data_IF_041987686477
#
_entry.id   IF_041987686477
#
_cell.length_a   1.000
_cell.length_b   1.000
_cell.length_c   1.000
_cell.angle_alpha   90.00
_cell.angle_beta   90.00
_cell.angle_gamma   90.00
#
_symmetry.space_group_name_H-M   'P 1'
#
loop_
_entity.id
_entity.type
_entity.pdbx_description
1 polymer ?
#
# COMPACT_ATOMS: atom_id res chain seq x y z
N UNK A 1 17.72 -0.03 7.65
CA UNK A 1 18.10 0.81 6.17
C UNK A 1 16.92 -0.41 5.46
N UNK A 2 16.82 0.40 4.23
CA UNK A 2 15.79 -0.29 2.86
C UNK A 2 16.81 -0.98 2.39
N UNK A 3 16.39 -2.16 2.22
CA UNK A 3 16.84 -3.14 1.37
C UNK A 3 16.38 -3.53 -0.53
N UNK A 4 17.08 -3.37 -1.08
CA UNK A 4 16.81 -3.88 -2.61
C UNK A 4 16.09 -5.80 -2.26
N UNK A 5 14.58 -5.61 -3.19
CA UNK A 5 14.03 -6.86 -2.77
C UNK A 5 13.59 -6.84 -4.32
N UNK A 6 13.29 -8.39 -4.79
CA UNK A 6 12.62 -8.05 -5.72
C UNK A 6 11.50 -10.01 -5.83
N UNK A 7 10.62 -9.41 -6.16
CA UNK A 7 9.00 -10.86 -5.40
C UNK A 7 8.51 -10.88 -7.28
N UNK A 8 8.79 -11.99 -7.52
CA UNK A 8 8.04 -12.25 -9.25
C UNK A 8 7.97 -11.46 -10.26
N UNK A 9 9.55 -10.52 -10.08
CA UNK A 9 10.49 -9.29 -11.36
C UNK A 9 9.72 -8.28 -11.19
N UNK A 10 9.34 -7.77 -9.83
CA UNK A 10 8.85 -6.80 -9.42
C UNK A 10 9.68 -6.21 -8.44
N UNK A 11 10.71 -5.16 -8.91
CA UNK A 11 11.80 -4.33 -7.57
C UNK A 11 10.65 -3.37 -6.74
N UNK A 12 11.42 -3.36 -5.76
CA UNK A 12 10.70 -3.37 -4.47
C UNK A 12 11.74 -3.26 -3.24
N UNK A 13 11.62 -2.30 -2.38
CA UNK A 13 12.68 -1.87 -1.14
C UNK A 13 11.56 -2.34 0.05
N UNK A 14 12.83 -3.00 0.82
CA UNK A 14 12.14 -3.72 2.23
C UNK A 14 13.00 -3.52 3.26
N UNK A 15 12.37 -2.38 4.58
CA UNK A 15 12.72 -2.03 5.34
C UNK A 15 13.69 -3.20 6.85
N UNK A 16 14.64 -3.50 6.67
CA UNK A 16 15.48 -3.87 7.40
C UNK A 16 14.49 -4.52 8.81
N UNK A 17 14.23 -3.42 9.40
CA UNK A 17 13.82 -3.49 11.14
C UNK A 17 12.46 -4.48 10.99
N UNK A 18 11.91 -4.99 10.07
CA UNK A 18 10.92 -5.91 10.34
C UNK A 18 10.88 -6.83 9.80
N UNK A 19 12.53 -7.44 9.70
CA UNK A 19 13.20 -8.51 9.35
C UNK A 19 12.90 -9.73 10.38
N UNK A 20 12.38 -9.25 11.68
CA UNK A 20 12.00 -9.96 12.77
C UNK A 20 10.49 -10.45 12.66
N UNK A 21 9.40 -9.52 11.41
CA UNK A 21 8.41 -10.27 11.85
C UNK A 21 7.78 -10.87 10.98
N UNK A 22 7.78 -12.28 11.48
CA UNK A 22 7.34 -13.58 10.85
C UNK A 22 6.01 -13.86 9.96
N UNK A 23 5.23 -12.90 10.57
CA UNK A 23 3.57 -13.03 9.96
C UNK A 23 3.44 -11.71 8.84
N UNK A 24 4.67 -10.85 9.04
CA UNK A 24 4.77 -9.80 8.34
C UNK A 24 5.33 -10.23 6.50
N UNK A 25 4.40 -9.88 5.45
CA UNK A 25 5.20 -8.91 3.88
C UNK A 25 5.08 -7.46 3.81
N UNK A 26 6.02 -6.95 3.50
CA UNK A 26 5.83 -5.68 3.16
C UNK A 26 6.78 -4.97 1.85
N UNK A 27 6.32 -4.04 1.60
CA UNK A 27 7.40 -3.20 0.40
C UNK A 27 6.71 -2.01 0.30
N UNK A 28 7.78 -1.34 -0.34
CA UNK A 28 8.25 -0.10 -0.52
C UNK A 28 8.07 -0.20 -2.35
N UNK A 29 6.96 -0.26 -2.99
CA UNK A 29 7.27 -0.42 -4.95
C UNK A 29 8.32 0.76 -5.01
N UNK A 30 9.01 0.13 -6.38
CA UNK A 30 9.35 1.60 -7.24
C UNK A 30 8.62 1.96 -8.26
N UNK A 31 8.85 2.84 -9.06
CA UNK A 31 8.38 3.10 -10.19
C UNK A 31 8.59 2.23 -11.42
N UNK A 32 9.42 0.87 -11.13
CA UNK A 32 9.88 0.11 -12.20
C UNK A 32 9.23 -1.00 -12.18
N UNK A 33 9.15 -1.99 -13.31
CA UNK A 33 8.64 -2.63 -13.41
C UNK A 33 7.33 -2.91 -13.98
N UNK A 34 6.12 -1.97 -14.06
CA UNK A 34 4.77 -1.52 -14.23
C UNK A 34 4.73 -1.98 -16.17
N UNK A 35 3.78 -1.31 -16.61
CA UNK A 35 3.31 -1.27 -17.78
C UNK A 35 2.38 0.16 -17.94
N UNK A 36 2.56 1.35 -17.51
CA UNK A 36 2.39 2.53 -17.57
C UNK A 36 3.71 2.94 -18.69
N UNK A 37 3.16 4.05 -19.48
CA UNK A 37 4.13 4.69 -20.44
C UNK A 37 3.95 6.22 -20.05
N UNK A 38 4.86 7.00 -20.89
CA UNK A 38 5.52 8.24 -20.23
C UNK A 38 5.84 9.24 -19.25
N UNK A 39 4.55 9.94 -18.74
CA UNK A 39 4.87 10.56 -17.07
C UNK A 39 4.57 9.85 -16.49
N UNK A 40 4.09 8.33 -16.61
CA UNK A 40 3.60 7.18 -15.64
C UNK A 40 4.47 6.13 -15.69
N UNK A 41 5.26 5.99 -16.34
CA UNK A 41 6.21 4.92 -16.89
C UNK A 41 7.04 4.69 -14.84
N UNK A 42 6.77 3.28 -14.79
CA UNK A 42 6.39 1.89 -15.44
C UNK A 42 5.39 1.64 -14.42
N UNK A 43 5.46 1.69 -13.22
CA UNK A 43 4.11 1.24 -12.34
C UNK A 43 3.80 2.24 -11.63
N UNK A 44 2.59 2.74 -12.36
CA UNK A 44 1.82 3.49 -11.53
C UNK A 44 0.72 3.17 -11.15
N UNK A 45 0.10 3.57 -9.82
CA UNK A 45 -1.33 2.74 -8.94
C UNK A 45 -2.24 3.20 -8.95
N UNK A 46 -2.03 4.53 -9.61
CA UNK A 46 -3.32 5.45 -9.59
C UNK A 46 -3.80 5.95 -10.52
N UNK A 47 -5.77 5.27 -10.13
CA UNK A 47 -6.77 5.97 -11.08
C UNK A 47 -6.94 7.01 -11.35
N UNK A 48 -5.80 8.54 -10.59
CA UNK A 48 -6.63 9.52 -10.54
C UNK A 48 -5.91 10.77 -11.49
N UNK A 49 -4.51 9.97 -11.63
CA UNK A 49 -3.55 11.17 -12.45
C UNK A 49 -3.81 11.26 -13.49
N UNK A 50 -4.68 10.32 -14.29
CA UNK A 50 -4.63 10.72 -15.89
C UNK A 50 -4.40 8.88 -17.28
N UNK A 51 -3.51 8.49 -16.08
CA UNK A 51 -3.10 7.16 -17.05
C UNK A 51 -4.12 6.60 -17.35
N UNK A 52 -4.32 5.47 -18.44
CA UNK A 52 -4.80 4.57 -18.99
C UNK A 52 -5.49 3.39 -18.16
N UNK A 53 -6.89 3.37 -17.76
CA UNK A 53 -7.09 2.27 -16.48
C UNK A 53 -6.43 1.19 -16.95
N UNK A 54 -6.41 0.20 -17.73
CA UNK A 54 -6.03 -0.76 -18.18
C UNK A 54 -4.45 -1.34 -17.67
N UNK A 55 -3.76 0.04 -17.88
CA UNK A 55 -2.26 -0.09 -17.38
C UNK A 55 -2.22 -0.30 -16.34
N UNK A 56 -2.91 0.85 -15.37
CA UNK A 56 -3.03 0.49 -14.01
C UNK A 56 -3.72 -0.81 -13.27
N UNK A 57 -4.93 -0.96 -14.11
CA UNK A 57 -5.07 -2.29 -13.41
C UNK A 57 -4.04 -3.44 -13.82
N UNK A 58 -3.52 -3.17 -14.49
CA UNK A 58 -2.22 -4.27 -14.84
C UNK A 58 -1.10 -4.49 -13.99
N UNK A 59 -1.24 -3.04 -13.82
CA UNK A 59 0.16 -3.47 -12.55
C UNK A 59 -0.42 -3.71 -11.00
N UNK A 60 -1.63 -3.32 -10.73
CA UNK A 60 -2.53 -3.94 -9.46
C UNK A 60 -2.44 -5.66 -9.64
N UNK A 61 -2.62 -5.82 -10.96
CA UNK A 61 -2.58 -7.47 -11.12
C UNK A 61 -1.11 -7.73 -10.38
N UNK A 62 -0.18 -7.48 -11.11
CA UNK A 62 1.21 -7.62 -10.84
C UNK A 62 1.42 -7.69 -9.90
N UNK A 63 1.19 -6.59 -9.11
CA UNK A 63 1.43 -6.48 -7.56
C UNK A 63 1.05 -7.50 -6.98
N UNK A 64 -0.56 -8.20 -7.03
CA UNK A 64 -0.90 -9.02 -6.33
C UNK A 64 -0.21 -10.24 -6.82
N UNK A 65 0.24 -10.72 -7.81
CA UNK A 65 0.93 -11.94 -8.62
C UNK A 65 2.21 -12.04 -7.98
N UNK A 66 2.82 -10.57 -7.66
CA UNK A 66 4.07 -10.45 -6.77
C UNK A 66 4.04 -11.49 -5.23
N UNK A 67 3.17 -10.93 -4.75
CA UNK A 67 2.98 -10.99 -3.20
C UNK A 67 2.20 -12.75 -2.61
N UNK A 68 1.50 -13.15 -4.27
CA UNK A 68 1.00 -14.05 -4.00
C UNK A 68 -0.63 -13.64 -3.30
N UNK A 69 -1.46 -12.83 -3.42
CA UNK A 69 -1.81 -11.84 -2.72
C UNK A 69 -3.44 -11.75 -3.73
N UNK A 70 -4.66 -12.25 -3.50
CA UNK A 70 -5.57 -11.71 -4.47
C UNK A 70 -5.91 -10.58 -4.64
N UNK A 71 -5.83 -9.45 -5.70
CA UNK A 71 -6.28 -8.04 -6.15
C UNK A 71 -7.50 -7.61 -5.37
N UNK A 72 -8.71 -8.52 -4.73
CA UNK A 72 -9.55 -7.83 -3.94
C UNK A 72 -9.15 -8.07 -2.57
N UNK A 73 -8.16 -8.57 -1.95
CA UNK A 73 -6.85 -8.61 -0.87
C UNK A 73 -6.51 -7.09 -0.48
N UNK A 74 -6.43 -6.28 -1.50
CA UNK A 74 -5.50 -5.17 -1.44
C UNK A 74 -6.77 -3.82 -1.17
N UNK A 75 -6.32 -3.44 -0.19
CA UNK A 75 -7.27 -1.98 0.33
C UNK A 75 -5.95 -0.93 0.40
N UNK A 76 -7.07 0.24 -0.47
CA UNK A 76 -6.87 1.51 -0.52
C UNK A 76 -7.16 2.41 -0.07
N UNK A 77 -7.04 3.74 0.75
CA UNK A 77 -8.02 4.63 0.91
C UNK A 77 -8.05 5.75 0.16
N UNK A 78 -9.12 6.24 -0.39
CA UNK A 78 -9.58 7.37 -0.47
C UNK A 78 -8.38 8.92 0.27
N UNK A 79 -7.08 8.82 -0.34
CA UNK A 79 -6.46 9.45 0.65
C UNK A 79 -6.63 11.38 0.46
N UNK A 80 -6.80 11.58 1.82
CA UNK A 80 -6.99 12.90 1.57
C UNK A 80 -6.35 14.40 2.34
N UNK A 81 -4.92 13.85 2.32
CA UNK A 81 -4.33 14.66 3.30
C UNK A 81 -4.63 15.32 4.51
N UNK A 82 -5.17 14.28 5.27
CA UNK A 82 -5.96 14.81 6.65
C UNK A 82 -5.30 13.15 7.49
N UNK A 83 -5.52 13.90 8.91
CA UNK A 83 -5.10 12.41 9.80
C UNK A 83 -5.73 11.68 10.05
N UNK A 84 -6.74 11.32 9.46
CA UNK A 84 -8.14 9.81 9.84
C UNK A 84 -7.30 9.05 9.54
N UNK A 85 -7.65 8.00 10.92
CA UNK A 85 -7.24 6.78 10.53
C UNK A 85 -8.42 5.25 10.72
N UNK A 86 -8.37 4.95 9.09
CA UNK A 86 -9.32 3.37 9.18
C UNK A 86 -8.63 2.44 10.36
N UNK A 87 -9.35 1.63 11.22
CA UNK A 87 -9.26 0.85 12.00
C UNK A 87 -9.72 -0.44 10.96
N UNK A 88 -9.65 -1.86 11.17
CA UNK A 88 -10.00 -2.61 10.39
C UNK A 88 -9.61 -3.86 11.20
N UNK A 89 -10.91 -4.09 11.87
CA UNK A 89 -11.08 -5.24 12.68
C UNK A 89 -11.14 -6.64 12.54
N UNK A 90 -10.39 -8.03 12.57
CA UNK A 90 -10.74 -9.42 12.15
C UNK A 90 -12.05 -9.58 11.87
N UNK A 91 -12.97 -9.38 12.46
CA UNK A 91 -14.32 -9.92 11.92
C UNK A 91 -15.06 -9.17 10.84
N UNK A 92 -14.72 -7.71 10.27
CA UNK A 92 -15.37 -6.78 9.44
C UNK A 92 -15.09 -7.13 7.81
N UNK A 93 -15.86 -7.64 7.11
CA UNK A 93 -16.48 -8.77 6.50
C UNK A 93 -16.75 -7.98 5.01
N UNK A 94 -17.02 -6.81 4.97
CA UNK A 94 -17.73 -5.74 3.77
C UNK A 94 -16.48 -4.33 4.13
N UNK A 95 -15.95 -3.86 3.12
CA UNK A 95 -15.62 -2.76 3.30
C UNK A 95 -16.69 -1.88 2.20
N UNK A 96 -16.43 -0.52 3.02
CA UNK A 96 -16.92 1.02 2.09
C UNK A 96 -16.37 0.57 1.02
N UNK A 97 -17.22 1.45 -0.01
CA UNK A 97 -16.56 1.64 -1.74
C UNK A 97 -15.69 2.70 -1.09
N UNK A 98 -14.36 2.77 -2.21
CA UNK A 98 -12.98 3.22 -1.74
C UNK A 98 -13.54 4.95 -1.59
N UNK A 99 -14.31 5.45 -2.22
CA UNK A 99 -14.92 7.04 -2.31
C UNK A 99 -15.60 7.32 -0.85
N UNK A 100 -15.95 6.58 -0.02
CA UNK A 100 -15.94 6.44 1.19
C UNK A 100 -15.06 6.06 2.39
N UNK A 101 -13.81 5.76 1.84
CA UNK A 101 -12.78 5.77 2.70
C UNK A 101 -11.59 6.92 2.73
N UNK A 102 -12.13 8.00 3.16
CA UNK A 102 -11.80 9.34 3.43
C UNK A 102 -10.34 9.59 4.66
N UNK A 103 -9.64 8.94 4.68
CA UNK A 103 -8.34 8.80 5.53
C UNK A 103 -7.26 8.37 4.96
N UNK A 104 -6.65 8.65 6.11
CA UNK A 104 -4.87 8.85 5.86
C UNK A 104 -3.65 7.57 5.93
N UNK A 105 -4.66 6.76 7.02
CA UNK A 105 -4.18 5.82 7.45
C UNK A 105 -5.11 4.59 7.73
N UNK A 106 -4.68 3.24 7.39
CA UNK A 106 -4.89 2.01 7.71
C UNK A 106 -4.18 1.75 9.02
N UNK A 107 -5.44 0.66 9.77
CA UNK A 107 -4.50 0.16 10.73
C UNK A 107 -5.44 -1.89 11.01
N UNK A 108 -4.90 -2.43 11.13
CA UNK A 108 -5.21 -4.18 11.61
C UNK A 108 -4.77 -4.72 11.57
N UNK A 109 -5.64 -6.26 12.01
CA UNK A 109 -4.52 -7.63 12.25
C UNK A 109 -5.35 -8.59 11.87
N UNK A 110 -6.17 -8.06 10.59
CA UNK A 110 -6.58 -8.94 9.88
C UNK A 110 -5.82 -9.83 9.27
N UNK A 111 -5.40 -11.23 8.93
CA UNK A 111 -4.51 -11.99 8.52
C UNK A 111 -4.77 -11.91 6.65
N UNK A 112 -4.25 -12.40 6.08
CA UNK A 112 -4.18 -12.43 4.63
C UNK A 112 -4.75 -10.78 3.55
N UNK A 113 -4.86 -9.79 4.45
CA UNK A 113 -5.41 -8.36 3.81
C UNK A 113 -3.78 -7.57 3.33
N UNK A 114 -3.72 -7.06 2.21
CA UNK A 114 -2.97 -5.93 1.82
C UNK A 114 -3.06 -4.63 2.20
N UNK A 115 -2.97 -4.22 3.26
CA UNK A 115 -3.32 -2.50 3.62
C UNK A 115 -1.75 -1.39 2.80
N UNK A 116 -2.71 -0.68 1.85
CA UNK A 116 -1.72 0.48 1.28
C UNK A 116 -2.07 1.82 1.19
N UNK A 117 -0.78 2.36 0.87
CA UNK A 117 -1.35 4.08 0.73
C UNK A 117 -0.09 4.15 -0.74
N UNK A 118 -0.82 5.00 -1.04
CA UNK A 118 0.01 5.43 -2.44
C UNK A 118 0.82 6.80 -1.98
N UNK A 119 2.24 7.06 -3.08
CA UNK A 119 2.71 8.22 -2.53
C UNK A 119 3.52 8.71 -3.47
N UNK A 120 3.48 9.53 -4.50
CA UNK A 120 4.70 10.28 -4.90
C UNK A 120 5.42 11.49 -4.33
N UNK A 121 6.42 11.76 -3.46
CA UNK A 121 6.81 12.75 -2.48
C UNK A 121 6.57 12.39 -0.77
N UNK A 122 5.13 12.56 -0.85
CA UNK A 122 4.80 12.35 0.50
C UNK A 122 5.23 11.07 1.36
N UNK A 123 5.52 11.64 2.62
CA UNK A 123 6.61 10.17 3.70
C UNK A 123 5.60 9.14 3.67
N UNK A 124 5.74 7.86 3.19
CA UNK A 124 5.04 6.75 4.01
C UNK A 124 5.68 6.08 5.34
N UNK A 125 4.52 6.02 6.32
CA UNK A 125 5.20 5.36 7.30
C UNK A 125 4.43 4.26 7.64
N UNK A 126 5.14 3.11 7.68
CA UNK A 126 4.83 1.61 8.10
C UNK A 126 5.29 1.08 9.37
N UNK A 127 4.51 0.93 10.05
CA UNK A 127 4.08 0.67 11.87
C UNK A 127 3.56 -1.39 11.68
N UNK A 128 4.62 -1.69 12.59
CA UNK A 128 4.27 -3.29 13.17
C UNK A 128 3.80 -3.45 14.34
N UNK A 129 3.23 -4.09 15.20
CA UNK A 129 3.60 -4.58 16.75
C UNK A 129 3.68 -6.38 16.30
N UNK A 130 4.95 -6.49 16.93
CA UNK A 130 5.03 -8.13 16.65
C UNK A 130 4.49 -9.21 17.42
N UNK A 131 3.85 -8.31 18.62
CA UNK A 131 3.49 -9.33 19.62
C UNK A 131 2.17 -9.37 19.40
N UNK A 132 1.33 -8.50 18.92
CA UNK A 132 -0.11 -8.11 18.89
C UNK A 132 -0.26 -8.61 17.39
N UNK A 133 0.64 -8.65 16.77
CA UNK A 133 0.35 -8.68 14.74
C UNK A 133 -0.45 -7.84 14.53
N UNK A 134 -0.53 -7.12 15.06
CA UNK A 134 -0.81 -5.26 14.02
C UNK A 134 -0.34 -4.73 13.38
N UNK A 135 -0.61 -3.83 12.11
CA UNK A 135 -0.06 -3.49 10.90
C UNK A 135 -0.57 -2.13 11.01
N UNK A 136 -0.03 -1.88 10.48
CA UNK A 136 -0.40 0.32 9.81
C UNK A 136 0.78 0.80 8.62
N UNK A 137 -0.38 1.59 7.31
CA UNK A 137 0.70 2.48 6.88
C UNK A 137 -0.21 3.69 7.16
N UNK A 138 0.85 4.19 7.08
CA UNK A 138 0.04 6.04 6.98
C UNK A 138 0.42 6.49 5.73
N UNK A 139 -0.01 7.81 4.88
CA UNK A 139 0.12 8.77 4.51
C UNK A 139 0.54 9.91 4.99
N UNK A 140 1.90 10.19 5.03
CA UNK A 140 2.06 11.36 5.97
C UNK A 140 3.04 12.12 4.90
N UNK A 141 1.96 13.06 4.14
CA UNK A 141 2.03 14.53 3.57
C UNK A 141 2.10 15.18 4.29
N UNK A 142 2.72 16.74 4.00
CA UNK A 142 3.27 17.50 4.92
C UNK A 142 2.10 18.54 6.10
N UNK A 143 0.56 18.81 5.81
CA UNK A 143 -0.54 18.94 6.24
C UNK A 143 -0.63 17.28 7.29
N UNK A 144 -1.05 16.17 6.80
CA UNK A 144 -1.11 15.37 7.68
C UNK A 144 -0.40 15.28 9.18
N UNK A 145 1.24 15.49 9.00
CA UNK A 145 1.87 15.75 9.84
C UNK A 145 1.84 16.81 10.57
N UNK A 146 1.58 18.05 10.49
CA UNK A 146 1.04 18.99 11.53
C UNK A 146 -0.23 18.81 11.63
N UNK A 147 -1.28 18.38 11.82
CA UNK A 147 -2.29 18.32 12.67
C UNK A 147 -2.16 17.59 13.78
#
# INVERSE_FOLDING_TARGET
>A
MFLPAQNNSLPSLQASVFAECDFLAHAFCTRQGGFSREDYASLNMSFREGDEEFRVLQNWSKLADAFAIPLEHFLVLNQVHGDGIFVINPQDRNFPSHNELNYDAIVTNRPGLAICIKTADCVPVFIADKVRRVIAVVHAGWRGTAL
#
